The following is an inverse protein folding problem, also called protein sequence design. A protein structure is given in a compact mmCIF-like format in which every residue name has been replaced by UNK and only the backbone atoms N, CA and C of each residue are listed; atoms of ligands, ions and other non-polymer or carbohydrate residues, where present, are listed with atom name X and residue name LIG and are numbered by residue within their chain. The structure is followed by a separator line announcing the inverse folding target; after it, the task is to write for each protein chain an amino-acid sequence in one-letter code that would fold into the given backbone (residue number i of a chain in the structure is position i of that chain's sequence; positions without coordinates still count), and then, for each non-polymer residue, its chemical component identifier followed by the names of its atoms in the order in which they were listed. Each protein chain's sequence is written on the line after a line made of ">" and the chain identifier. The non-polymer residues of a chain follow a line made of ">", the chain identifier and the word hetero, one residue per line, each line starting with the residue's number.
data_IF_238210081136
#
_entry.id   IF_238210081136
#
_cell.length_a   1.000
_cell.length_b   1.000
_cell.length_c   1.000
_cell.angle_alpha   90.00
_cell.angle_beta   90.00
_cell.angle_gamma   90.00
#
_symmetry.space_group_name_H-M   'P 1'
#
loop_
_entity.id
_entity.type
_entity.pdbx_description
1 polymer ?
#
# COMPACT_ATOMS: atom_id res chain seq x y z
N UNK A 1 -25.96 13.03 15.11
CA UNK A 1 -25.51 11.38 14.84
C UNK A 1 -25.13 10.92 16.24
N UNK A 2 -25.59 10.13 16.51
CA UNK A 2 -25.31 9.18 17.83
C UNK A 2 -23.61 8.47 17.73
N UNK A 3 -23.33 8.58 18.92
CA UNK A 3 -21.73 8.06 19.52
C UNK A 3 -21.89 6.62 18.51
N UNK A 4 -22.74 6.00 18.35
CA UNK A 4 -22.75 4.09 18.07
C UNK A 4 -22.12 4.11 16.98
N UNK A 5 -22.60 5.24 16.03
CA UNK A 5 -22.15 5.58 14.63
C UNK A 5 -21.02 5.48 14.40
N UNK A 6 -20.62 6.80 14.89
CA UNK A 6 -19.07 7.37 14.68
C UNK A 6 -18.19 5.83 15.22
N UNK A 7 -18.55 5.08 16.15
CA UNK A 7 -17.57 4.48 16.42
C UNK A 7 -17.56 2.68 15.67
N UNK A 8 -18.94 2.68 14.71
CA UNK A 8 -19.24 1.63 13.99
C UNK A 8 -18.28 2.28 12.55
N UNK A 9 -18.52 3.52 12.32
CA UNK A 9 -17.48 3.78 11.37
C UNK A 9 -15.80 3.59 11.35
N UNK A 10 -15.37 4.20 12.95
CA UNK A 10 -14.21 3.89 12.92
C UNK A 10 -13.83 2.77 12.80
N UNK A 11 -14.80 1.83 13.65
CA UNK A 11 -14.16 0.02 13.73
C UNK A 11 -13.92 -0.40 11.93
N UNK A 12 -14.74 0.12 11.28
CA UNK A 12 -15.00 -0.38 9.77
C UNK A 12 -13.83 0.00 9.36
N UNK A 13 -13.77 1.64 9.03
CA UNK A 13 -12.12 2.18 8.65
C UNK A 13 -11.15 1.20 9.02
N UNK A 14 -11.12 1.22 10.59
CA UNK A 14 -9.62 0.21 10.95
C UNK A 14 -9.43 -1.07 10.68
N UNK A 15 -10.47 -1.67 10.47
CA UNK A 15 -10.20 -3.25 9.69
C UNK A 15 -9.98 -2.66 8.57
N UNK A 16 -10.49 -1.91 7.46
CA UNK A 16 -10.06 -1.79 6.15
C UNK A 16 -8.68 -0.93 5.80
N UNK A 17 -8.08 -0.52 6.72
CA UNK A 17 -6.31 -0.03 7.24
C UNK A 17 -5.88 -1.33 7.61
N UNK A 18 -6.08 -2.08 8.62
CA UNK A 18 -5.42 -3.26 8.96
C UNK A 18 -5.40 -4.13 7.90
N UNK A 19 -6.29 -4.22 7.10
CA UNK A 19 -6.52 -5.34 5.81
C UNK A 19 -5.54 -5.05 4.72
N UNK A 20 -5.33 -3.29 4.53
CA UNK A 20 -4.80 -2.76 3.69
C UNK A 20 -3.11 -3.20 3.47
N UNK A 21 -2.57 -2.55 5.34
CA UNK A 21 -1.63 -2.83 5.65
C UNK A 21 -0.73 -4.45 5.57
N UNK A 22 -1.88 -5.10 6.28
CA UNK A 22 -1.35 -6.66 6.16
C UNK A 22 -1.03 -7.39 4.57
N UNK A 23 -1.87 -6.95 3.65
CA UNK A 23 -1.78 -7.10 2.13
C UNK A 23 -0.80 -6.76 1.66
N UNK A 24 -0.21 -5.65 2.37
CA UNK A 24 1.04 -4.80 1.85
C UNK A 24 2.50 -6.13 2.01
N UNK A 25 2.18 -6.31 3.39
CA UNK A 25 3.38 -6.88 3.71
C UNK A 25 3.54 -8.59 3.68
N UNK A 26 2.67 -9.01 3.14
CA UNK A 26 2.35 -10.91 3.31
C UNK A 26 2.03 -10.78 1.45
N UNK A 27 1.25 -10.20 0.52
CA UNK A 27 1.17 -10.31 -0.11
C UNK A 27 2.13 -9.73 -1.21
N UNK A 28 2.47 -8.99 -1.31
CA UNK A 28 3.01 -7.97 -2.09
C UNK A 28 4.24 -8.43 -2.61
N UNK A 29 4.91 -8.49 -0.74
CA UNK A 29 6.69 -9.40 -0.49
C UNK A 29 6.78 -10.81 -0.83
N UNK A 30 5.75 -11.89 -0.63
CA UNK A 30 5.91 -12.90 -1.10
C UNK A 30 5.66 -13.42 -2.58
N UNK A 31 4.76 -12.24 -3.30
CA UNK A 31 4.74 -12.64 -4.90
C UNK A 31 3.36 -13.35 -4.86
N UNK A 32 2.73 -13.52 -4.06
CA UNK A 32 1.94 -14.82 -3.75
C UNK A 32 0.32 -14.22 -4.82
N UNK A 33 0.42 -13.14 -5.56
CA UNK A 33 -0.45 -12.71 -6.64
C UNK A 33 -0.35 -14.26 -7.67
N UNK A 34 0.81 -14.71 -8.12
CA UNK A 34 1.57 -15.65 -9.11
C UNK A 34 0.54 -16.96 -8.73
N UNK A 35 0.69 -17.47 -7.68
CA UNK A 35 -0.67 -18.69 -7.42
C UNK A 35 -1.77 -18.94 -7.23
N UNK A 36 -2.28 -19.28 -8.04
CA UNK A 36 -3.81 -19.76 -8.12
C UNK A 36 -3.98 -19.87 -6.52
N UNK A 37 -3.70 -20.85 -5.57
CA UNK A 37 -3.75 -21.31 -4.30
C UNK A 37 -3.96 -20.33 -3.92
N UNK A 38 -2.62 -19.15 -3.14
CA UNK A 38 -2.57 -17.91 -2.66
C UNK A 38 -4.10 -16.87 -3.55
N UNK A 39 -4.24 -16.60 -4.64
CA UNK A 39 -5.08 -15.97 -4.97
C UNK A 39 -6.71 -16.37 -4.07
N UNK A 40 -6.94 -17.67 -4.10
CA UNK A 40 -8.01 -18.69 -3.02
C UNK A 40 -8.08 -18.07 -1.59
N UNK A 41 -6.55 -18.12 -1.41
CA UNK A 41 -6.53 -17.85 0.27
C UNK A 41 -7.06 -16.12 0.57
N UNK A 42 -6.75 -15.67 -0.14
CA UNK A 42 -6.96 -13.90 -0.53
C UNK A 42 -8.07 -13.46 -0.37
N UNK A 43 -8.84 -14.57 -1.26
CA UNK A 43 -10.65 -14.68 -2.09
C UNK A 43 -11.22 -14.85 -0.08
N UNK A 44 -10.87 -16.25 0.69
CA UNK A 44 -11.12 -16.36 1.83
C UNK A 44 -10.81 -15.43 3.12
N UNK A 45 -9.26 -14.29 2.84
CA UNK A 45 -9.14 -13.75 3.84
C UNK A 45 -10.29 -12.30 3.75
N UNK A 46 -10.81 -12.32 2.26
CA UNK A 46 -11.43 -10.69 1.80
C UNK A 46 -12.58 -11.62 2.30
N UNK A 47 -13.08 -12.37 2.02
CA UNK A 47 -14.58 -12.87 2.86
C UNK A 47 -14.35 -13.20 4.30
N UNK A 48 -13.31 -13.42 5.26
CA UNK A 48 -13.32 -13.01 6.47
C UNK A 48 -13.66 -12.04 7.16
N UNK A 49 -12.84 -10.79 6.20
CA UNK A 49 -13.18 -9.27 6.52
C UNK A 49 -14.38 -8.61 6.10
N UNK A 50 -14.86 -9.22 5.32
CA UNK A 50 -16.22 -8.86 5.03
C UNK A 50 -17.40 -9.58 6.08
N UNK A 51 -16.88 -10.53 6.63
CA UNK A 51 -18.06 -11.16 7.87
C UNK A 51 -17.51 -10.04 9.14
N UNK A 52 -16.46 -9.96 9.18
CA UNK A 52 -15.88 -8.93 10.52
C UNK A 52 -16.56 -7.68 10.70
N UNK A 53 -16.62 -6.57 9.25
CA UNK A 53 -17.40 -5.74 8.83
C UNK A 53 -18.97 -6.04 9.22
N UNK A 54 -19.85 -6.94 9.35
CA UNK A 54 -20.79 -7.49 9.37
C UNK A 54 -20.96 -7.22 10.62
N UNK A 55 -20.42 -7.85 11.69
CA UNK A 55 -20.87 -8.15 12.91
C UNK A 55 -20.49 -6.91 13.61
N UNK A 56 -19.98 -5.59 13.13
CA UNK A 56 -19.46 -4.26 13.76
C UNK A 56 -20.76 -3.02 12.52
N UNK A 57 -21.59 -3.42 13.00
CA UNK A 57 -22.87 -2.59 11.64
C UNK A 57 -22.09 -1.16 12.67
N UNK A 58 -22.30 -0.04 11.64
CA UNK A 58 -22.25 1.56 11.53
C UNK A 58 -23.82 2.06 11.88
N UNK A 59 -24.56 1.36 11.13
CA UNK A 59 -26.09 1.63 11.74
C UNK A 59 -26.90 0.31 11.82
N UNK A 60 -28.10 0.71 12.87
CA UNK A 60 -29.55 -0.39 13.27
C UNK A 60 -30.24 0.51 12.73
N UNK A 61 -31.32 0.17 11.95
CA UNK A 61 -32.72 1.26 11.91
C UNK A 61 -33.57 -0.16 11.34
N UNK A 62 -34.82 -0.18 12.01
CA UNK A 62 -36.01 -1.27 11.64
C UNK A 62 -35.26 -2.88 11.54
N UNK A 63 -34.10 -3.31 12.18
CA UNK A 63 -33.23 -4.78 12.23
C UNK A 63 -32.46 -5.30 10.86
N UNK A 64 -32.64 -3.55 10.04
CA UNK A 64 -31.77 -3.55 9.03
C UNK A 64 -29.64 -2.73 9.24
N UNK A 65 -29.30 -3.80 9.14
CA UNK A 65 -27.67 -3.27 9.74
C UNK A 65 -27.04 -2.28 8.09
N UNK A 66 -26.10 -1.72 7.90
CA UNK A 66 -25.68 -0.86 7.41
C UNK A 66 -23.84 -1.01 7.90
N UNK A 67 -22.96 -1.11 6.60
CA UNK A 67 -21.61 -0.98 6.89
C UNK A 67 -20.64 -0.57 6.09
N UNK A 68 -19.44 -1.13 5.68
CA UNK A 68 -18.63 -0.48 4.83
C UNK A 68 -18.52 -1.24 3.65
N UNK A 69 -18.55 -2.50 3.83
CA UNK A 69 -18.63 -3.53 2.73
C UNK A 69 -18.68 -3.28 1.13
N UNK A 70 -19.45 -2.28 1.10
CA UNK A 70 -19.78 -2.10 -0.61
C UNK A 70 -18.46 -1.31 -0.75
N UNK A 71 -17.67 -0.02 0.16
CA UNK A 71 -16.59 0.37 -0.06
C UNK A 71 -15.14 -0.51 -0.24
N UNK A 72 -15.20 -1.22 0.82
CA UNK A 72 -13.94 -2.41 0.61
C UNK A 72 -14.06 -3.41 -0.60
N UNK A 73 -15.23 -3.99 -0.99
CA UNK A 73 -15.64 -5.22 -2.14
C UNK A 73 -15.03 -4.59 -3.51
N UNK A 74 -15.80 -2.98 -2.96
CA UNK A 74 -15.64 -2.21 -5.02
C UNK A 74 -13.99 -1.70 -4.49
N UNK A 75 -13.20 -1.50 -3.95
CA UNK A 75 -11.47 -1.06 -3.85
C UNK A 75 -11.22 -2.06 -4.17
N UNK A 76 -11.62 -4.00 -3.84
CA UNK A 76 -11.05 -4.81 -3.96
C UNK A 76 -10.94 -5.53 -5.06
N UNK A 77 -12.11 -5.62 -5.72
CA UNK A 77 -12.36 -5.53 -7.08
C UNK A 77 -11.48 -4.09 -7.89
N UNK A 78 -11.20 -3.34 -7.66
CA UNK A 78 -10.24 -2.86 -8.64
C UNK A 78 -8.79 -2.73 -8.30
N UNK A 79 -8.09 -2.90 -7.24
CA UNK A 79 -7.03 -3.63 -6.69
C UNK A 79 -6.46 -5.03 -6.75
N UNK A 80 -7.00 -5.72 -6.67
CA UNK A 80 -6.69 -6.96 -6.52
C UNK A 80 -7.31 -7.99 -7.40
N UNK A 81 -8.62 -8.11 -7.86
CA UNK A 81 -8.68 -8.39 -9.49
C UNK A 81 -9.91 -9.57 -9.15
N UNK A 82 -10.34 -10.34 -10.54
CA UNK A 82 -11.50 -11.14 -10.41
C UNK A 82 -11.77 -12.52 -9.35
N UNK A 83 -10.43 -13.13 -8.72
CA UNK A 83 -10.81 -14.39 -8.35
C UNK A 83 -10.77 -14.29 -6.73
N UNK A 84 -10.16 -13.47 -6.17
CA UNK A 84 -10.25 -12.93 -4.98
C UNK A 84 -11.46 -12.26 -4.43
N UNK A 85 -11.70 -11.29 -5.14
CA UNK A 85 -13.56 -10.28 -4.92
C UNK A 85 -14.28 -11.35 -5.35
N UNK A 86 -14.12 -12.38 -6.48
CA UNK A 86 -15.66 -13.61 -6.39
C UNK A 86 -15.32 -14.61 -5.25
N UNK A 87 -14.27 -14.78 -4.91
CA UNK A 87 -14.36 -15.40 -3.54
C UNK A 87 -14.94 -14.75 -2.18
N UNK A 88 -14.59 -13.56 -2.49
CA UNK A 88 -15.11 -12.39 -1.14
C UNK A 88 -16.15 -12.42 -1.18
N UNK A 89 -16.83 -11.80 -2.35
CA UNK A 89 -18.19 -11.70 -2.74
C UNK A 89 -19.26 -12.91 -2.38
N UNK A 90 -18.78 -14.00 -2.88
CA UNK A 90 -19.66 -15.84 -2.67
C UNK A 90 -19.68 -15.58 -0.88
N UNK A 91 -18.81 -15.22 -0.05
CA UNK A 91 -18.31 -15.76 1.11
C UNK A 91 -19.69 -14.73 2.63
N UNK A 92 -19.42 -13.44 1.45
CA UNK A 92 -19.98 -12.09 2.21
C UNK A 92 -21.37 -12.41 1.96
N UNK A 93 -22.21 -12.69 0.70
CA UNK A 93 -23.19 -13.29 0.10
C UNK A 93 -23.69 -14.47 1.26
N UNK A 94 -23.05 -15.25 1.08
CA UNK A 94 -23.50 -17.10 2.00
C UNK A 94 -23.78 -16.29 3.56
N UNK A 95 -22.71 -15.34 4.31
CA UNK A 95 -22.79 -15.20 5.85
C UNK A 95 -23.83 -14.02 5.81
N UNK A 96 -24.50 -13.48 5.00
CA UNK A 96 -25.70 -12.22 4.45
C UNK A 96 -26.76 -12.76 4.59
N UNK A 97 -26.43 -14.49 3.64
CA UNK A 97 -27.92 -15.01 3.85
C UNK A 97 -28.10 -15.51 5.44
N UNK A 98 -26.98 -16.31 6.07
CA UNK A 98 -27.61 -16.83 7.54
C UNK A 98 -27.70 -15.41 8.38
N UNK A 99 -27.37 -14.33 8.29
CA UNK A 99 -27.82 -13.41 9.37
C UNK A 99 -29.55 -13.46 9.47
N UNK A 100 -30.05 -13.40 8.35
CA UNK A 100 -31.35 -13.22 7.94
C UNK A 100 -31.68 -11.69 8.36
N UNK A 101 -32.91 -11.28 8.36
CA UNK A 101 -33.56 -10.07 8.82
C UNK A 101 -34.14 -9.28 7.14
N UNK A 102 -34.74 -8.11 7.31
CA UNK A 102 -35.64 -7.09 6.34
C UNK A 102 -34.51 -6.63 5.13
N UNK A 103 -33.19 -6.90 5.73
CA UNK A 103 -32.27 -6.50 4.30
C UNK A 103 -31.39 -7.61 3.72
N UNK A 104 -32.00 -8.88 3.78
CA UNK A 104 -31.17 -9.70 3.11
C UNK A 104 -30.54 -9.29 1.64
N UNK A 105 -32.00 -9.20 1.01
CA UNK A 105 -31.89 -9.08 -0.56
C UNK A 105 -31.48 -7.71 -0.58
N UNK A 106 -31.44 -7.01 -0.25
CA UNK A 106 -30.38 -5.55 -0.92
C UNK A 106 -29.22 -5.77 -0.51
N UNK A 107 -29.12 -6.51 0.49
CA UNK A 107 -27.05 -6.62 1.29
C UNK A 107 -26.99 -7.44 0.09
N UNK A 108 -26.94 -8.60 -0.34
CA UNK A 108 -26.74 -9.40 -1.15
C UNK A 108 -26.33 -8.88 -2.50
N UNK A 109 -27.49 -7.90 -3.04
CA UNK A 109 -27.84 -7.22 -4.20
C UNK A 109 -26.30 -5.97 -4.14
N UNK A 110 -26.37 -5.33 -2.84
CA UNK A 110 -25.13 -4.24 -2.83
C UNK A 110 -23.73 -5.04 -2.85
N UNK A 111 -23.29 -6.32 -2.12
CA UNK A 111 -22.40 -7.12 -1.89
C UNK A 111 -21.75 -7.43 -3.56
N UNK A 112 -23.00 -7.69 -4.31
CA UNK A 112 -22.84 -8.32 -5.36
C UNK A 112 -22.57 -6.96 -6.49
N UNK A 113 -22.92 -6.07 -6.71
CA UNK A 113 -23.22 -5.20 -7.38
C UNK A 113 -21.80 -4.43 -6.73
N UNK A 114 -21.19 -4.19 -5.99
CA UNK A 114 -20.22 -3.37 -5.37
C UNK A 114 -18.85 -3.65 -6.23
N UNK A 115 -18.65 -5.26 -5.80
CA UNK A 115 -17.63 -6.10 -6.45
C UNK A 115 -17.32 -6.07 -7.72
N UNK A 116 -18.74 -5.98 -8.70
CA UNK A 116 -18.83 -6.11 -10.01
C UNK A 116 -18.39 -4.78 -10.62
N UNK A 117 -18.73 -3.69 -10.03
CA UNK A 117 -18.21 -1.96 -10.71
C UNK A 117 -16.81 -2.36 -10.40
N UNK A 118 -16.18 -2.84 -8.87
CA UNK A 118 -15.12 -2.38 -8.97
C UNK A 118 -14.52 -3.04 -10.03
N UNK A 119 -14.71 -4.45 -10.64
CA UNK A 119 -13.52 -5.28 -11.33
C UNK A 119 -13.61 -5.08 -12.61
N UNK A 120 -15.30 -4.47 -13.17
CA UNK A 120 -15.63 -3.63 -14.63
C UNK A 120 -14.78 -2.33 -14.49
N UNK A 121 -14.61 -1.97 -13.24
CA UNK A 121 -13.52 -0.95 -13.20
C UNK A 121 -12.19 -0.74 -13.93
N UNK A 122 -11.72 -2.26 -13.09
CA UNK A 122 -10.18 -2.14 -13.13
C UNK A 122 -10.06 -2.93 -14.90
N UNK A 123 -10.85 -3.70 -15.28
CA UNK A 123 -11.32 -4.35 -16.82
C UNK A 123 -11.55 -3.28 -17.47
N UNK A 124 -12.07 -2.17 -17.83
CA UNK A 124 -12.34 -1.27 -18.61
C UNK A 124 -11.45 0.17 -18.63
N UNK A 125 -10.05 -0.04 -17.52
CA UNK A 125 -9.14 1.01 -16.96
C UNK A 125 -7.56 0.93 -18.00
N UNK A 126 -7.82 1.65 -19.06
CA UNK A 126 -6.85 1.87 -19.89
C UNK A 126 -5.55 1.77 -19.53
N UNK A 127 -5.79 2.68 -18.43
CA UNK A 127 -4.00 3.21 -17.44
C UNK A 127 -4.25 2.20 -15.70
N UNK A 128 -2.57 1.81 -15.73
CA UNK A 128 -2.80 0.93 -15.08
C UNK A 128 -3.07 1.47 -13.52
N UNK A 129 -3.81 1.03 -12.61
CA UNK A 129 -4.70 1.54 -11.07
C UNK A 129 -4.11 2.18 -9.95
N UNK A 130 -2.64 1.83 -10.16
CA UNK A 130 -1.57 2.68 -9.40
C UNK A 130 -0.97 4.36 -10.01
N UNK A 131 -2.10 4.39 -10.96
CA UNK A 131 -1.49 5.88 -11.81
C UNK A 131 -2.60 6.55 -11.38
N UNK A 132 -4.48 6.19 -10.98
CA UNK A 132 -5.45 6.94 -11.37
C UNK A 132 -5.37 8.09 -10.40
N UNK A 133 -5.87 9.13 -10.67
CA UNK A 133 -6.00 10.04 -9.75
C UNK A 133 -6.99 10.13 -8.92
N UNK A 134 -7.44 10.86 -7.37
CA UNK A 134 -7.90 10.84 -6.60
C UNK A 134 -9.67 10.99 -6.78
N UNK A 135 -10.06 11.83 -7.94
CA UNK A 135 -11.55 11.95 -8.40
C UNK A 135 -12.33 10.52 -9.18
N UNK A 136 -10.98 9.22 -9.86
CA UNK A 136 -11.19 8.52 -10.12
C UNK A 136 -12.18 7.35 -9.00
N UNK A 137 -11.21 7.33 -7.84
CA UNK A 137 -11.61 6.66 -6.54
C UNK A 137 -12.80 7.32 -6.09
N UNK A 138 -13.21 8.69 -6.44
CA UNK A 138 -14.33 9.10 -5.81
C UNK A 138 -15.79 8.99 -6.63
N UNK A 139 -15.69 8.55 -7.93
CA UNK A 139 -17.00 8.63 -9.06
C UNK A 139 -16.60 7.34 -8.74
N UNK A 140 -16.08 6.44 -8.43
CA UNK A 140 -15.95 4.80 -7.86
C UNK A 140 -17.14 4.88 -6.98
N UNK A 141 -16.72 5.34 -5.96
CA UNK A 141 -17.39 5.47 -4.82
C UNK A 141 -19.23 6.08 -4.97
N UNK A 142 -18.78 7.08 -5.37
CA UNK A 142 -20.46 7.89 -5.47
C UNK A 142 -21.16 6.86 -6.60
N UNK A 143 -20.34 5.88 -7.76
CA UNK A 143 -21.54 4.82 -8.84
C UNK A 143 -22.16 3.88 -7.50
N UNK A 144 -21.04 3.17 -6.55
CA UNK A 144 -21.10 2.33 -6.05
C UNK A 144 -22.40 2.65 -4.98
N UNK A 145 -22.35 3.59 -4.34
CA UNK A 145 -23.41 4.45 -3.52
C UNK A 145 -24.60 4.96 -3.72
N UNK A 146 -24.83 5.21 -4.65
CA UNK A 146 -26.09 5.22 -5.88
C UNK A 146 -26.79 4.08 -5.77
N UNK A 147 -25.77 3.20 -6.44
CA UNK A 147 -26.83 1.73 -7.11
C UNK A 147 -27.24 0.69 -5.43
N UNK A 148 -25.97 1.11 -4.83
CA UNK A 148 -26.53 0.66 -3.41
C UNK A 148 -28.01 1.35 -3.34
N UNK A 149 -28.29 2.45 -3.05
CA UNK A 149 -29.57 3.44 -3.04
C UNK A 149 -30.66 2.87 -3.90
N UNK A 150 -30.72 1.93 -4.72
CA UNK A 150 -31.46 1.49 -5.84
C UNK A 150 -31.76 0.37 -5.30
N UNK A 151 -30.85 -0.51 -4.81
CA UNK A 151 -31.34 -1.90 -3.19
C UNK A 151 -32.19 -1.71 -2.52
N UNK A 152 -32.68 -0.28 -1.93
CA UNK A 152 -33.49 0.31 -1.17
C UNK A 152 -34.92 -0.42 -1.55
N UNK A 153 -35.42 -0.35 -2.65
CA UNK A 153 -36.78 -1.24 -2.94
C UNK A 153 -36.50 -2.92 -2.51
N UNK A 154 -35.82 -3.44 -2.23
CA UNK A 154 -36.01 -5.05 -1.57
C UNK A 154 -36.31 -4.59 -0.11
N UNK A 155 -36.18 -3.46 0.27
CA UNK A 155 -36.67 -3.38 1.68
C UNK A 155 -38.39 -3.11 1.91
N UNK A 156 -38.57 -3.72 2.96
CA UNK A 156 -40.16 -3.56 2.88
C UNK A 156 -40.96 -2.22 3.29
N UNK A 157 -41.87 -2.22 2.84
CA UNK A 157 -42.40 -1.07 2.41
C UNK A 157 -42.56 0.04 3.73
N UNK A 158 -42.82 -0.31 5.03
CA UNK A 158 -42.89 0.46 6.06
C UNK A 158 -41.45 1.06 6.49
N UNK A 159 -40.22 0.28 6.10
CA UNK A 159 -38.81 0.56 6.50
C UNK A 159 -38.34 1.35 5.64
N UNK A 160 -38.82 1.60 4.23
CA UNK A 160 -37.77 1.74 2.90
C UNK A 160 -38.30 3.69 2.88
N UNK A 161 -39.00 4.30 3.70
CA UNK A 161 -38.59 6.06 3.13
C UNK A 161 -37.62 6.27 4.46
N UNK A 162 -38.10 5.82 5.63
CA UNK A 162 -37.34 6.15 6.77
C UNK A 162 -35.94 5.95 6.53
N UNK A 163 -35.41 4.78 6.36
CA UNK A 163 -34.01 4.44 6.20
C UNK A 163 -33.55 5.63 4.90
N UNK A 164 -34.35 5.57 3.34
CA UNK A 164 -34.13 6.50 2.67
C UNK A 164 -33.71 7.74 3.01
N UNK A 165 -34.68 8.34 3.58
CA UNK A 165 -34.12 9.49 4.30
C UNK A 165 -33.06 9.71 5.76
N UNK A 166 -33.14 8.77 6.07
CA UNK A 166 -31.86 9.10 7.49
C UNK A 166 -30.33 8.24 6.67
N UNK A 167 -30.36 7.72 5.49
CA UNK A 167 -28.42 6.93 5.51
C UNK A 167 -28.57 7.38 3.93
N UNK A 168 -29.57 8.31 3.33
CA UNK A 168 -28.97 9.06 2.20
C UNK A 168 -27.91 9.58 2.03
N UNK A 169 -27.99 10.72 3.31
CA UNK A 169 -27.20 11.48 3.38
C UNK A 169 -25.63 10.89 3.52
N UNK A 170 -25.67 10.28 4.55
CA UNK A 170 -24.13 9.34 5.23
C UNK A 170 -23.37 8.74 3.86
N UNK A 171 -24.69 7.92 3.43
CA UNK A 171 -24.16 6.55 2.19
C UNK A 171 -23.12 7.74 1.43
N UNK A 172 -24.16 8.59 0.85
CA UNK A 172 -23.22 9.36 -0.11
C UNK A 172 -22.43 10.75 0.61
N UNK A 173 -21.99 10.89 0.96
CA UNK A 173 -20.67 11.86 1.30
C UNK A 173 -20.29 11.09 1.85
N UNK A 174 -20.23 10.12 3.52
CA UNK A 174 -18.74 10.09 4.05
C UNK A 174 -18.49 8.30 3.55
N UNK A 175 -19.09 7.38 2.78
CA UNK A 175 -18.73 6.12 2.16
C UNK A 175 -17.57 6.54 0.75
N UNK A 176 -18.46 7.12 -0.41
CA UNK A 176 -17.17 7.77 -0.86
C UNK A 176 -16.24 8.44 -0.76
N UNK A 177 -15.99 9.10 0.20
CA UNK A 177 -14.54 9.65 1.15
C UNK A 177 -13.87 8.52 1.33
N UNK A 178 -14.45 7.35 2.07
CA UNK A 178 -14.12 6.62 2.63
C UNK A 178 -13.24 5.47 1.87
N UNK A 179 -14.10 5.43 0.31
CA UNK A 179 -13.23 5.05 -0.83
C UNK A 179 -12.17 5.79 -1.62
N UNK A 180 -12.21 6.95 -1.08
CA UNK A 180 -10.93 7.70 -1.87
C UNK A 180 -9.81 7.10 -1.11
N UNK A 181 -10.41 7.10 0.51
CA UNK A 181 -8.98 7.24 1.36
C UNK A 181 -8.63 5.92 0.95
N UNK A 182 -9.23 4.79 1.32
CA UNK A 182 -8.56 3.33 0.71
C UNK A 182 -8.31 3.34 -0.39
N UNK A 183 -8.65 3.86 -1.32
CA UNK A 183 -8.26 3.48 -2.48
C UNK A 183 -6.67 4.28 -2.93
N UNK A 184 -6.70 5.59 -2.13
CA UNK A 184 -5.16 6.52 -2.25
C UNK A 184 -4.60 5.46 -0.91
N UNK A 185 -4.63 4.69 0.06
CA UNK A 185 -3.85 4.15 1.00
C UNK A 185 -3.05 2.63 -0.07
N UNK A 186 -4.13 2.14 -0.79
CA UNK A 186 -3.71 0.78 -1.78
C UNK A 186 -2.46 1.79 -3.01
N UNK A 187 -2.74 2.92 -3.09
CA UNK A 187 -2.05 3.58 -4.26
C UNK A 187 -0.50 4.01 -3.89
N UNK A 188 -0.26 3.96 -2.36
CA UNK A 188 1.16 4.66 -1.68
C UNK A 188 1.50 3.32 -1.40
N UNK A 189 0.75 2.64 -0.62
CA UNK A 189 2.05 1.15 -0.65
C UNK A 189 1.73 0.38 -1.28
N UNK A 190 1.79 0.29 -3.19
CA UNK A 190 2.02 -0.22 -4.25
C UNK A 190 3.25 0.88 -4.81
N UNK A 191 3.02 1.95 -4.43
CA UNK A 191 4.45 2.80 -4.55
C UNK A 191 5.06 2.69 -4.22
N UNK A 192 5.25 2.54 -2.44
CA UNK A 192 6.46 2.50 -1.37
C UNK A 192 7.04 0.67 -1.90
N UNK A 193 6.19 -0.14 -2.27
CA UNK A 193 6.65 -1.35 -2.70
C UNK A 193 7.46 -1.33 -3.96
N UNK A 194 6.94 -0.55 -4.81
CA UNK A 194 7.92 -0.72 -5.94
C UNK A 194 9.17 0.28 -5.90
N UNK A 195 9.38 1.10 -5.37
CA UNK A 195 10.25 1.84 -4.97
C UNK A 195 11.39 1.54 -4.64
N UNK A 196 10.88 0.76 -3.18
CA UNK A 196 12.04 0.00 -2.23
C UNK A 196 12.58 -1.19 -3.20
N UNK A 197 11.78 -2.21 -3.59
CA UNK A 197 12.09 -3.14 -4.65
C UNK A 197 13.65 -2.68 -5.69
N UNK A 198 13.24 -1.62 -6.61
CA UNK A 198 14.32 -1.01 -7.23
C UNK A 198 14.99 -0.45 -6.56
N UNK A 199 15.17 -0.08 -5.86
CA UNK A 199 16.33 0.48 -5.23
C UNK A 199 16.98 -0.74 -4.60
N UNK A 200 16.58 -2.09 -4.11
CA UNK A 200 17.57 -3.24 -3.49
C UNK A 200 17.84 -3.62 -5.04
N UNK A 201 17.39 -3.96 -6.05
CA UNK A 201 17.48 -4.28 -7.55
C UNK A 201 18.76 -3.68 -8.03
N UNK A 202 19.01 -2.51 -7.60
CA UNK A 202 19.75 -1.28 -8.26
C UNK A 202 20.94 -1.33 -7.15
N UNK A 203 20.70 -1.17 -5.87
CA UNK A 203 22.20 -1.77 -4.94
C UNK A 203 22.91 -3.38 -5.10
N UNK A 204 21.77 -4.24 -5.57
CA UNK A 204 22.14 -5.54 -5.56
C UNK A 204 23.45 -5.49 -7.07
N UNK A 205 22.62 -4.84 -7.98
CA UNK A 205 23.41 -4.57 -9.23
C UNK A 205 24.83 -4.32 -9.08
N UNK A 206 24.83 -2.68 -8.10
CA UNK A 206 26.04 -2.22 -7.95
C UNK A 206 26.71 -2.61 -7.32
N UNK A 207 26.33 -3.60 -6.26
CA UNK A 207 27.29 -4.34 -5.48
C UNK A 207 28.14 -5.50 -6.38
N UNK A 208 27.28 -6.30 -7.21
CA UNK A 208 27.34 -7.02 -7.97
C UNK A 208 28.81 -6.47 -9.14
N UNK A 209 28.41 -5.21 -9.81
CA UNK A 209 29.71 -4.96 -10.21
C UNK A 209 30.45 -4.63 -9.64
N UNK A 210 30.97 -3.84 -8.29
CA UNK A 210 31.92 -3.52 -7.40
C UNK A 210 32.60 -5.02 -7.09
N UNK A 211 31.90 -5.86 -6.55
CA UNK A 211 32.46 -7.17 -6.70
C UNK A 211 33.21 -7.88 -7.66
N UNK A 212 32.76 -7.99 -9.31
CA UNK A 212 33.13 -8.32 -10.35
C UNK A 212 34.28 -7.50 -10.93
N UNK A 213 34.19 -6.06 -10.69
CA UNK A 213 35.46 -5.61 -11.10
C UNK A 213 36.78 -5.55 -10.31
N UNK A 214 36.54 -5.92 -9.00
CA UNK A 214 37.97 -6.25 -8.41
C UNK A 214 37.87 -4.79 -7.65
N UNK A 215 37.39 -3.97 -7.54
CA UNK A 215 37.68 -2.80 -7.62
C UNK A 215 37.32 -1.85 -5.98
N UNK A 216 38.45 -1.12 -5.55
CA UNK A 216 38.50 -0.65 -3.85
C UNK A 216 37.86 0.75 -3.76
N UNK A 217 36.29 1.16 -3.24
CA UNK A 217 35.95 1.66 -3.28
C UNK A 217 35.90 2.95 -1.77
N UNK A 218 35.95 4.29 -2.10
CA UNK A 218 36.69 4.74 -0.82
C UNK A 218 35.33 6.33 -0.98
N UNK A 219 34.20 6.06 0.08
CA UNK A 219 33.74 7.47 -0.08
C UNK A 219 33.56 8.26 1.30
N UNK A 220 34.04 9.57 1.35
CA UNK A 220 34.02 10.37 1.98
C UNK A 220 33.16 11.77 2.59
N UNK A 221 32.93 11.69 3.36
CA UNK A 221 31.77 12.97 4.05
C UNK A 221 33.18 13.70 4.26
N UNK A 222 33.24 14.93 3.94
CA UNK A 222 34.29 15.86 4.15
C UNK A 222 33.64 16.72 5.52
N UNK A 223 32.47 16.96 5.70
CA UNK A 223 31.74 17.68 6.93
C UNK A 223 31.96 16.95 7.86
N UNK A 224 32.00 15.47 8.01
CA UNK A 224 31.78 14.66 9.67
C UNK A 224 33.34 14.09 9.34
N UNK A 225 34.15 14.44 8.18
CA UNK A 225 35.65 13.23 8.52
C UNK A 225 35.18 11.97 8.30
N UNK A 226 34.22 11.44 8.43
CA UNK A 226 33.63 9.83 8.31
C UNK A 226 33.78 9.65 6.91
N UNK A 227 35.03 8.64 6.92
CA UNK A 227 35.36 7.54 5.70
C UNK A 227 34.44 5.95 5.22
N UNK A 228 33.97 6.23 4.08
CA UNK A 228 32.93 4.59 3.84
C UNK A 228 33.72 4.00 3.05
N UNK A 229 34.72 2.68 2.99
CA UNK A 229 35.67 1.81 2.50
C UNK A 229 35.29 0.66 1.79
N UNK A 230 35.27 -0.07 0.89
CA UNK A 230 34.92 -1.91 0.91
C UNK A 230 36.05 -2.63 1.34
N UNK A 231 35.84 -3.95 1.38
CA UNK A 231 36.68 -4.80 2.16
C UNK A 231 38.01 -4.90 0.79
N UNK A 232 37.84 -4.51 -0.39
CA UNK A 232 38.95 -4.12 -1.46
C UNK A 232 39.63 -3.85 -1.25
N UNK A 233 39.44 -2.24 -1.07
CA UNK A 233 40.01 -0.78 -0.40
C UNK A 233 40.95 -1.76 1.13
N UNK A 234 40.37 -2.16 1.71
CA UNK A 234 41.75 -2.24 2.97
C UNK A 234 42.30 -3.40 2.78
N UNK A 235 42.15 -4.43 1.54
CA UNK A 235 42.92 -6.00 1.20
C UNK A 235 43.96 -4.89 0.47
N UNK A 236 43.77 -3.75 -0.46
CA UNK A 236 45.02 -3.10 -1.49
C UNK A 236 46.29 -2.71 -0.37
N UNK A 237 46.04 -2.29 0.20
CA UNK A 237 46.83 -1.57 1.50
C UNK A 237 46.72 -2.50 2.97
N UNK A 238 46.69 -3.66 2.45
CA UNK A 238 47.01 -4.80 3.52
C UNK A 238 46.88 -4.88 4.82
N UNK A 239 45.13 -4.26 5.15
CA UNK A 239 44.38 -4.25 6.17
C UNK A 239 43.21 -4.93 5.92
N UNK A 240 42.30 -5.30 6.95
CA UNK A 240 40.83 -5.97 7.19
C UNK A 240 39.91 -5.09 7.09
N UNK A 241 38.63 -4.74 7.16
CA UNK A 241 37.63 -3.92 6.96
C UNK A 241 37.85 -3.38 8.79
N UNK A 242 37.63 -4.41 9.76
CA UNK A 242 37.71 -4.54 11.05
C UNK A 242 38.47 -4.24 11.40
N UNK A 243 39.75 -3.79 11.00
CA UNK A 243 41.24 -3.29 11.85
C UNK A 243 41.18 -1.72 11.22
N UNK A 244 40.62 -1.10 10.58
CA UNK A 244 40.63 0.08 10.13
C UNK A 244 39.42 1.17 10.55
N UNK A 245 38.42 0.19 11.59
CA UNK A 245 37.10 0.73 11.86
C UNK A 245 37.32 1.32 13.10
N UNK A 246 36.77 2.55 13.52
CA UNK A 246 36.31 3.48 12.29
C UNK A 246 36.97 4.33 11.55
N UNK A 247 36.92 4.35 10.18
CA UNK A 247 37.84 4.72 8.95
C UNK A 247 37.27 6.41 9.22
N UNK A 248 38.85 6.98 9.33
CA UNK A 248 38.22 8.81 9.12
C UNK A 248 39.54 9.00 8.51
N UNK A 249 39.20 10.32 8.26
CA UNK A 249 40.14 10.89 7.49
C UNK A 249 41.18 11.31 8.02
N UNK A 250 41.75 10.97 9.19
CA UNK A 250 42.58 11.58 9.28
C UNK A 250 44.13 10.12 9.63
N UNK A 251 43.54 8.93 9.08
CA UNK A 251 44.33 7.48 8.74
C UNK A 251 44.26 7.84 7.37
N UNK A 252 44.12 8.58 6.39
CA UNK A 252 44.78 9.32 5.43
C UNK A 252 46.43 9.21 5.47
N UNK A 253 46.55 9.95 6.54
CA UNK A 253 47.73 11.38 6.70
C UNK A 253 48.30 9.99 7.36
N UNK A 254 48.01 8.94 8.15
CA UNK A 254 49.30 7.94 8.68
C UNK A 254 49.47 7.13 7.76
N UNK A 255 48.58 6.89 6.55
CA UNK A 255 49.24 5.65 5.84
C UNK A 255 49.64 6.06 4.17
N UNK A 256 49.66 7.34 3.61
CA UNK A 256 49.97 7.88 2.42
C UNK A 256 51.43 8.13 3.27
N UNK A 257 52.70 8.35 1.82
CA UNK A 257 53.64 8.88 1.79
C UNK A 257 54.18 10.64 2.34
N UNK A 258 54.70 10.65 3.49
CA UNK A 258 54.58 12.27 3.99
C UNK A 258 54.97 13.37 2.32
N UNK A 259 55.96 12.94 1.08
CA UNK A 259 56.41 13.39 0.11
C UNK A 259 54.96 13.58 -0.67
N UNK A 260 54.12 12.74 -0.36
CA UNK A 260 52.74 12.38 -1.48
C UNK A 260 51.72 13.47 -0.44
N UNK A 261 51.80 13.99 0.61
CA UNK A 261 50.81 14.12 1.32
C UNK A 261 50.74 16.19 1.20
N UNK A 262 51.47 16.64 0.51
CA UNK A 262 51.81 17.88 0.03
C UNK A 262 51.09 18.33 -0.81
N UNK A 263 51.35 17.33 -1.92
CA UNK A 263 50.58 16.89 -3.50
C UNK A 263 49.14 16.88 -3.02
N UNK A 264 48.71 16.17 -2.33
CA UNK A 264 46.96 15.55 -2.47
C UNK A 264 46.71 16.41 -1.72
N UNK A 265 47.01 17.50 -0.71
CA UNK A 265 46.11 18.75 -0.11
C UNK A 265 46.17 19.91 -1.16
N UNK A 266 47.48 20.42 -1.95
CA UNK A 266 47.02 20.85 -2.54
C UNK A 266 46.09 20.71 -4.25
N UNK A 267 45.79 19.45 -4.45
CA UNK A 267 45.06 18.86 -5.15
C UNK A 267 43.37 18.76 -4.71
N UNK A 268 43.37 18.67 -3.69
CA UNK A 268 42.09 18.22 -2.69
C UNK A 268 41.40 19.96 -2.56
N UNK A 269 42.52 20.74 -2.28
CA UNK A 269 42.22 22.23 -2.30
C UNK A 269 41.74 23.18 -3.49
N UNK A 270 42.24 22.67 -4.92
CA UNK A 270 41.86 23.43 -5.80
C UNK A 270 40.68 22.41 -6.31
N UNK A 271 40.53 21.57 -6.60
CA UNK A 271 38.91 20.48 -6.52
C UNK A 271 37.68 21.50 -5.74
N UNK A 272 38.02 21.66 -4.18
CA UNK A 272 37.04 22.27 -3.66
C UNK A 272 36.64 23.90 -3.36
N UNK A 273 37.66 24.34 -3.90
CA UNK A 273 37.93 25.97 -4.84
C UNK A 273 37.23 26.29 -6.07
N UNK A 274 36.84 24.87 -6.97
CA UNK A 274 36.53 24.37 -8.15
C UNK A 274 37.22 24.99 -9.28
N UNK A 275 38.75 24.79 -9.10
CA UNK A 275 39.47 24.70 -10.34
C UNK A 275 39.48 24.10 -11.07
N UNK A 276 39.46 22.78 -10.10
CA UNK A 276 39.63 21.39 -10.93
C UNK A 276 38.24 20.80 -11.10
N UNK A 277 38.23 20.12 -12.32
CA UNK A 277 36.93 19.69 -11.82
C UNK A 277 36.39 18.01 -11.29
N UNK A 278 37.87 17.29 -11.51
CA UNK A 278 38.12 16.13 -10.41
C UNK A 278 39.31 15.73 -9.44
N UNK A 279 39.35 15.62 -8.72
CA UNK A 279 40.61 15.35 -8.00
C UNK A 279 41.29 13.52 -8.53
N UNK A 280 41.86 13.61 -8.89
CA UNK A 280 42.44 12.47 -9.80
C UNK A 280 44.29 12.71 -9.33
#
# INVERSE_FOLDING_TARGET
>A
MDIQFFLGLVHNIAVMLLFAWGYDRLWVRFQLHTSVLARVLAGLIIGGICIILMNVPSVVYGGVFFDMRSVFLSTIGLFIGGIPTLLGMIVASVYRLHMGGDGVYMGIASVLSSGTIGLLCRYFSKIPVFQLKWYHFLQLGIVVHVIMGIWVIFLPEHTRMDMFASLSVPILTIYPIANVLLAYLFVTLYKTYNITSRLKEEQTRLAGIIEATNVGTYEWNVQTGIVTINERWASMIGYTLDELFPVKIDLWDKLVHPDDLSKSYSLIQQHFVGELPYYQ
#
